data_IF_612981872752
#
_entry.id   IF_612981872752
#
_cell.length_a   1.000
_cell.length_b   1.000
_cell.length_c   1.000
_cell.angle_alpha   90.00
_cell.angle_beta   90.00
_cell.angle_gamma   90.00
#
_symmetry.space_group_name_H-M   'P 1'
#
loop_
_entity.id
_entity.type
_entity.pdbx_description
1 polymer ?
#
# COMPACT_ATOMS: atom_id res chain seq x y z
N UNK A 1 -25.14 -10.08 25.38
CA UNK A 1 -24.19 -10.60 24.44
C UNK A 1 -24.44 -9.94 22.90
N UNK A 2 -25.42 -9.91 22.50
CA UNK A 2 -26.62 -9.68 21.55
C UNK A 2 -26.34 -8.29 21.29
N UNK A 3 -26.83 -7.24 22.17
CA UNK A 3 -27.35 -6.07 22.61
C UNK A 3 -25.68 -5.32 22.12
N UNK A 4 -24.69 -6.22 22.59
CA UNK A 4 -23.25 -5.68 22.52
C UNK A 4 -22.82 -5.67 20.62
N UNK A 5 -22.79 -6.65 20.41
CA UNK A 5 -22.78 -6.79 18.69
C UNK A 5 -23.65 -6.15 17.89
N UNK A 6 -24.49 -5.69 18.16
CA UNK A 6 -25.67 -4.55 17.38
C UNK A 6 -24.56 -3.38 17.42
N UNK A 7 -24.78 -2.95 18.93
CA UNK A 7 -24.10 -1.66 19.07
C UNK A 7 -22.71 -1.51 18.32
N UNK A 8 -22.02 -2.31 18.09
CA UNK A 8 -20.76 -2.52 17.31
C UNK A 8 -20.85 -2.84 15.85
N UNK A 9 -21.70 -3.20 15.52
CA UNK A 9 -22.09 -2.93 13.98
C UNK A 9 -22.63 -1.65 13.43
N UNK A 10 -23.85 -1.06 14.42
CA UNK A 10 -24.10 0.32 13.96
C UNK A 10 -22.74 1.06 14.28
N UNK A 11 -21.96 0.96 15.43
CA UNK A 11 -20.89 2.03 15.43
C UNK A 11 -20.25 2.09 14.07
N UNK A 12 -19.71 0.61 13.77
CA UNK A 12 -18.75 0.77 12.45
C UNK A 12 -19.16 0.64 11.17
N UNK A 13 -20.06 0.44 11.09
CA UNK A 13 -20.52 0.98 10.05
C UNK A 13 -21.00 2.46 9.68
N UNK A 14 -21.63 3.31 11.13
CA UNK A 14 -21.71 4.67 10.65
C UNK A 14 -20.48 4.93 10.82
N UNK A 15 -18.72 4.82 11.09
CA UNK A 15 -17.40 5.60 11.28
C UNK A 15 -17.47 5.30 9.70
N UNK A 16 -18.34 3.88 9.22
CA UNK A 16 -17.07 4.14 7.79
C UNK A 16 -17.92 4.39 6.67
N UNK A 17 -19.25 4.99 7.10
CA UNK A 17 -20.17 5.39 6.09
C UNK A 17 -19.83 7.05 6.21
N UNK A 18 -19.55 7.15 7.57
CA UNK A 18 -19.44 8.80 7.57
C UNK A 18 -18.16 9.32 6.40
N UNK A 19 -16.87 8.76 6.68
CA UNK A 19 -15.98 8.72 5.63
C UNK A 19 -15.98 8.72 4.50
N UNK A 20 -16.84 7.62 4.05
CA UNK A 20 -16.88 7.58 2.89
C UNK A 20 -18.06 8.91 2.27
N UNK A 21 -19.54 9.02 2.56
CA UNK A 21 -20.03 10.32 2.89
C UNK A 21 -19.01 11.68 2.51
N UNK A 22 -18.45 11.99 3.79
CA UNK A 22 -17.41 13.04 3.34
C UNK A 22 -17.02 13.04 2.09
N UNK A 23 -16.43 11.89 1.87
CA UNK A 23 -15.52 11.82 0.17
C UNK A 23 -16.38 12.42 -0.41
N UNK A 24 -17.46 11.99 -0.72
CA UNK A 24 -18.09 11.92 -1.88
C UNK A 24 -18.51 13.49 -1.78
N UNK A 25 -18.85 14.02 -1.08
CA UNK A 25 -19.05 15.62 -0.67
C UNK A 25 -17.91 16.45 -1.26
N UNK A 26 -16.98 16.18 -0.38
CA UNK A 26 -15.83 16.65 -0.94
C UNK A 26 -15.28 16.70 -2.38
N UNK A 27 -15.31 15.34 -2.93
CA UNK A 27 -15.46 15.19 -4.42
C UNK A 27 -16.15 15.62 -5.22
N UNK A 28 -16.92 16.49 -5.61
CA UNK A 28 -18.20 17.11 -6.37
C UNK A 28 -17.66 18.47 -6.28
N UNK A 29 -17.15 19.32 -5.26
CA UNK A 29 -16.60 20.41 -4.85
C UNK A 29 -15.27 20.74 -5.31
N UNK A 30 -14.38 20.05 -5.05
CA UNK A 30 -12.94 19.62 -5.11
C UNK A 30 -12.58 19.70 -6.84
N UNK A 31 -12.21 20.96 -7.64
CA UNK A 31 -11.13 20.43 -9.25
C UNK A 31 -10.05 20.12 -8.64
N UNK A 32 -10.10 18.80 -9.23
CA UNK A 32 -8.70 17.89 -9.50
C UNK A 32 -7.37 18.93 -9.57
N UNK A 33 -7.61 19.88 -10.18
CA UNK A 33 -6.84 21.04 -10.52
C UNK A 33 -6.30 21.79 -9.55
N UNK A 34 -6.78 21.86 -7.85
CA UNK A 34 -6.63 22.83 -6.99
C UNK A 34 -5.16 22.45 -6.27
N UNK A 35 -5.12 23.51 -5.97
CA UNK A 35 -3.46 23.34 -5.52
C UNK A 35 -3.44 22.63 -3.73
N UNK A 36 -4.86 22.93 -3.21
CA UNK A 36 -5.17 22.12 -2.12
C UNK A 36 -5.35 20.66 -1.99
N UNK A 37 -5.67 20.09 -3.25
CA UNK A 37 -5.96 18.56 -3.70
C UNK A 37 -4.48 18.15 -3.90
N UNK A 38 -3.70 18.89 -4.52
CA UNK A 38 -1.98 18.22 -4.97
C UNK A 38 -1.51 17.96 -3.86
N UNK A 39 -1.58 19.28 -2.67
CA UNK A 39 -1.20 18.77 -1.36
C UNK A 39 -1.21 17.59 -0.49
N UNK A 40 -2.74 17.49 -0.19
CA UNK A 40 -3.36 16.49 0.46
C UNK A 40 -2.97 15.04 -0.46
N UNK A 41 -2.76 15.16 -2.42
CA UNK A 41 -2.23 13.63 -2.90
C UNK A 41 -0.63 13.57 -2.55
N UNK A 42 -0.38 14.40 -2.32
CA UNK A 42 1.51 14.75 -1.89
C UNK A 42 1.30 14.37 -0.36
N UNK A 43 0.73 14.52 0.28
CA UNK A 43 0.73 13.42 1.92
C UNK A 43 0.43 12.33 1.90
N UNK A 44 -0.69 12.22 1.18
CA UNK A 44 -0.73 10.56 0.65
C UNK A 44 0.27 9.73 0.21
N UNK A 45 0.92 10.18 -0.78
CA UNK A 45 2.06 9.42 -1.22
C UNK A 45 2.95 9.27 -0.50
N UNK A 46 3.42 10.71 0.21
CA UNK A 46 4.37 10.22 1.74
C UNK A 46 4.38 9.08 2.39
N UNK A 47 2.90 10.03 2.96
CA UNK A 47 2.64 8.11 4.24
C UNK A 47 2.91 6.72 3.07
N UNK A 48 2.10 6.67 2.12
CA UNK A 48 2.24 5.52 1.46
C UNK A 48 3.58 5.00 1.33
N UNK A 49 4.45 5.70 1.07
CA UNK A 49 6.23 5.67 0.59
C UNK A 49 6.85 5.27 2.13
N UNK A 50 6.80 6.16 3.11
CA UNK A 50 6.84 5.93 4.23
C UNK A 50 6.71 4.69 4.83
N UNK A 51 5.34 4.28 4.87
CA UNK A 51 4.87 2.94 4.90
C UNK A 51 5.94 1.89 4.38
N UNK A 52 5.79 1.96 3.34
CA UNK A 52 6.88 1.33 1.88
C UNK A 52 7.92 0.95 2.87
N UNK A 53 9.03 2.07 2.51
CA UNK A 53 10.07 2.30 3.41
C UNK A 53 10.37 1.31 4.34
N UNK A 54 9.37 1.67 5.56
CA UNK A 54 9.25 0.54 7.06
C UNK A 54 9.17 -0.67 6.39
N UNK A 55 8.40 -1.12 6.09
CA UNK A 55 8.16 -2.90 5.33
C UNK A 55 9.71 -2.90 5.34
N UNK A 56 10.16 -2.60 4.11
CA UNK A 56 11.51 -2.75 3.84
C UNK A 56 12.57 -2.88 4.79
N UNK A 57 12.75 -1.64 5.82
CA UNK A 57 13.86 -1.69 6.59
C UNK A 57 13.36 -2.47 7.73
N UNK A 58 12.27 -2.53 8.27
CA UNK A 58 11.73 -3.27 9.41
C UNK A 58 11.09 -4.12 9.07
N UNK A 59 11.38 -5.08 8.07
CA UNK A 59 10.07 -6.64 8.02
C UNK A 59 9.24 -7.16 9.19
N UNK A 60 7.98 -7.54 9.06
CA UNK A 60 7.35 -8.08 9.96
C UNK A 60 6.67 -9.40 9.67
N UNK A 61 6.72 -10.82 10.29
CA UNK A 61 6.00 -11.47 9.76
C UNK A 61 6.56 -12.46 8.37
N UNK A 62 6.58 -13.68 7.87
CA UNK A 62 7.62 -14.30 6.87
C UNK A 62 8.12 -13.58 6.14
N UNK A 63 8.52 -12.02 6.32
CA UNK A 63 9.33 -11.67 5.50
C UNK A 63 10.49 -11.51 6.46
N UNK A 64 10.51 -11.76 7.39
CA UNK A 64 11.40 -11.82 8.60
C UNK A 64 12.70 -12.62 8.38
N UNK A 65 12.41 -14.05 7.92
CA UNK A 65 13.33 -14.76 7.94
C UNK A 65 14.38 -14.83 5.97
N UNK A 66 13.90 -13.92 5.87
CA UNK A 66 14.68 -13.63 4.55
C UNK A 66 15.67 -12.18 4.78
N UNK A 67 17.19 -12.64 4.19
CA UNK A 67 17.97 -11.55 4.46
C UNK A 67 17.94 -10.35 3.95
N UNK A 68 18.46 -9.14 4.56
CA UNK A 68 18.65 -7.81 4.16
C UNK A 68 19.00 -7.41 2.55
N UNK A 69 19.67 -8.04 2.33
CA UNK A 69 20.60 -7.60 1.17
C UNK A 69 19.85 -8.55 0.20
N UNK A 70 19.53 -9.61 -0.12
CA UNK A 70 18.04 -10.48 -1.14
C UNK A 70 16.99 -9.10 -1.05
N UNK A 71 16.59 -8.68 -0.35
CA UNK A 71 15.75 -8.01 0.14
C UNK A 71 15.35 -6.74 -1.09
N UNK A 72 16.59 -6.13 -0.90
CA UNK A 72 17.11 -4.49 -1.30
C UNK A 72 17.45 -5.14 -2.75
N UNK A 73 18.24 -6.23 -3.16
CA UNK A 73 18.42 -6.25 -4.74
C UNK A 73 16.90 -6.60 -5.20
N UNK A 74 15.96 -7.40 -5.21
CA UNK A 74 14.73 -8.12 -5.42
C UNK A 74 14.02 -6.46 -5.30
N UNK A 75 13.84 -5.90 -4.62
CA UNK A 75 13.28 -4.63 -4.62
C UNK A 75 13.48 -3.27 -5.74
N UNK A 76 15.30 -3.44 -6.07
CA UNK A 76 15.98 -3.07 -7.16
C UNK A 76 15.91 -3.50 -8.55
N UNK A 77 15.75 -4.49 -8.68
CA UNK A 77 15.36 -5.38 -9.68
C UNK A 77 13.48 -5.27 -10.05
N UNK A 78 12.77 -5.10 -9.25
CA UNK A 78 11.62 -4.72 -9.47
C UNK A 78 11.55 -3.47 -9.70
N UNK A 79 11.97 -2.78 -9.04
CA UNK A 79 12.08 -1.16 -10.21
C UNK A 79 12.34 -1.05 -11.54
N UNK A 80 13.66 -1.91 -11.92
CA UNK A 80 13.89 -1.93 -12.78
C UNK A 80 13.12 -2.65 -14.25
N UNK A 81 12.47 -3.43 -13.78
CA UNK A 81 11.63 -4.25 -14.57
C UNK A 81 9.64 -3.20 -14.60
N UNK A 82 9.89 -2.58 -14.12
CA UNK A 82 8.46 -1.61 -14.00
C UNK A 82 8.86 -0.73 -14.84
N UNK A 83 9.91 0.28 -15.35
CA UNK A 83 10.21 0.91 -15.75
C UNK A 83 10.58 0.66 -17.24
N UNK A 84 10.88 -0.45 -17.57
CA UNK A 84 11.05 -1.51 -18.45
C UNK A 84 9.73 -1.84 -19.55
N UNK A 85 8.60 -2.25 -18.40
CA UNK A 85 7.34 -2.39 -18.07
C UNK A 85 6.20 -1.46 -19.28
N UNK A 86 6.42 -0.48 -19.25
CA UNK A 86 5.85 1.00 -19.73
C UNK A 86 4.87 1.32 -18.26
N UNK A 87 5.56 0.98 -17.52
CA UNK A 87 4.21 1.14 -15.82
C UNK A 87 3.33 0.15 -15.46
N UNK A 88 3.53 -0.92 -16.66
CA UNK A 88 2.50 -2.29 -16.21
C UNK A 88 3.17 -3.06 -14.74
N UNK A 89 2.25 -3.08 -13.52
CA UNK A 89 1.86 -3.20 -12.50
C UNK A 89 2.23 -4.08 -12.17
N UNK A 90 1.62 -5.52 -13.26
CA UNK A 90 1.66 -6.91 -13.03
C UNK A 90 3.10 -7.41 -13.62
N UNK A 91 3.98 -7.26 -13.93
CA UNK A 91 5.07 -7.91 -14.72
C UNK A 91 5.90 -7.63 -13.23
N UNK A 92 6.45 -6.80 -12.80
CA UNK A 92 7.21 -6.34 -11.65
C UNK A 92 6.84 -7.49 -10.39
N UNK A 93 5.07 -7.10 -10.38
CA UNK A 93 4.64 -8.26 -8.95
C UNK A 93 4.37 -9.79 -8.93
N UNK A 94 4.58 -10.34 -10.27
CA UNK A 94 4.51 -11.44 -10.52
C UNK A 94 5.72 -12.52 -10.76
N UNK A 95 6.87 -11.35 -11.35
CA UNK A 95 8.69 -11.90 -11.55
C UNK A 95 9.39 -11.62 -10.37
N UNK A 96 9.21 -10.61 -8.89
CA UNK A 96 8.91 -10.39 -7.43
C UNK A 96 8.86 -11.63 -6.89
N UNK A 97 7.22 -12.50 -6.95
CA UNK A 97 6.80 -13.02 -6.03
C UNK A 97 8.16 -14.87 -6.68
N UNK A 98 7.89 -15.16 -7.63
CA UNK A 98 8.73 -15.83 -8.36
C UNK A 98 10.30 -15.87 -8.12
N UNK A 99 10.55 -14.48 -7.95
CA UNK A 99 12.44 -14.46 -7.50
C UNK A 99 12.15 -14.46 -5.94
N UNK A 100 11.24 -13.81 -5.26
CA UNK A 100 11.25 -14.20 -4.13
C UNK A 100 10.87 -15.62 -2.96
N UNK A 101 10.49 -15.96 -3.76
CA UNK A 101 9.98 -17.41 -3.59
C UNK A 101 11.73 -18.70 -3.85
N UNK A 102 12.33 -18.17 -5.35
CA UNK A 102 13.45 -19.00 -5.46
C UNK A 102 14.23 -19.19 -4.77
N UNK A 103 14.43 -17.19 -4.25
CA UNK A 103 15.98 -17.04 -3.57
C UNK A 103 16.10 -17.09 -2.37
N UNK A 104 14.38 -17.58 -1.38
CA UNK A 104 14.19 -17.73 -0.33
C UNK A 104 14.54 -19.68 0.29
N UNK A 105 13.98 -20.31 -1.05
CA UNK A 105 13.85 -21.98 -0.96
C UNK A 105 15.38 -22.29 -1.14
N UNK A 106 16.83 -21.17 -1.59
CA UNK A 106 18.48 -21.69 -1.79
C UNK A 106 18.93 -21.52 -1.01
N UNK A 107 18.52 -20.54 -0.03
CA UNK A 107 19.33 -20.14 1.18
C UNK A 107 18.42 -20.52 2.57
#
# INVERSE_FOLDING_TARGET
MSINIVLAILATSSATYISRFFGVITSNKVKETSKIFRWFNCLAYSTLSALLARIIIFPVGALSEVSYLIRLTVVLFCLFIFFISKRNFVYPTVISAIMMTLLSEYL
#
